data_IF_058542590307
#
_entry.id   IF_058542590307
#
_cell.length_a   1.000
_cell.length_b   1.000
_cell.length_c   1.000
_cell.angle_alpha   90.00
_cell.angle_beta   90.00
_cell.angle_gamma   90.00
#
_symmetry.space_group_name_H-M   'P 1'
#
loop_
_entity.id
_entity.type
_entity.pdbx_description
1 polymer ?
#
# COMPACT_ATOMS: atom_id res chain seq x y z
N UNK A 1 -7.83 29.00 -10.86
CA UNK A 1 -8.96 28.52 -10.42
C UNK A 1 -8.87 27.25 -10.15
N UNK A 2 -7.54 26.79 -9.56
CA UNK A 2 -7.25 25.59 -9.81
C UNK A 2 -7.40 24.90 -8.15
N UNK A 3 -7.99 25.19 -6.97
CA UNK A 3 -8.37 24.90 -5.92
C UNK A 3 -9.60 23.93 -5.86
N UNK A 4 -10.85 24.32 -6.47
CA UNK A 4 -11.56 23.96 -6.28
C UNK A 4 -12.42 22.43 -6.76
N UNK A 5 -11.67 22.67 -7.75
CA UNK A 5 -11.74 20.47 -8.19
C UNK A 5 -10.99 19.82 -7.51
N UNK A 6 -9.77 19.88 -6.85
CA UNK A 6 -9.38 19.23 -5.78
C UNK A 6 -10.06 18.65 -4.83
N UNK A 7 -10.73 19.79 -4.04
CA UNK A 7 -11.37 19.62 -3.09
C UNK A 7 -12.60 19.08 -3.17
N UNK A 8 -13.05 19.21 -4.17
CA UNK A 8 -14.42 18.72 -4.85
C UNK A 8 -14.08 16.88 -4.95
N UNK A 9 -13.05 16.70 -5.50
CA UNK A 9 -12.45 15.12 -5.64
C UNK A 9 -12.15 14.54 -4.31
N UNK A 10 -11.57 15.23 -3.47
CA UNK A 10 -11.39 14.64 -2.17
C UNK A 10 -12.83 14.64 -1.19
N UNK A 11 -13.88 15.39 -1.30
CA UNK A 11 -15.09 15.53 -1.18
C UNK A 11 -15.30 13.95 -1.22
N UNK A 12 -15.81 13.68 -2.81
CA UNK A 12 -16.02 12.27 -3.27
C UNK A 12 -15.36 11.23 -2.56
N UNK A 13 -13.82 11.49 -2.46
CA UNK A 13 -13.36 10.14 -1.67
C UNK A 13 -13.85 10.19 -0.32
N UNK A 14 -13.84 10.79 0.41
CA UNK A 14 -14.41 10.95 1.51
C UNK A 14 -15.58 10.01 1.85
N UNK A 15 -16.77 10.70 0.96
CA UNK A 15 -17.98 9.66 0.85
C UNK A 15 -17.96 8.94 0.61
N UNK A 16 -17.07 8.19 -0.30
CA UNK A 16 -17.05 6.84 -0.73
C UNK A 16 -16.36 6.07 0.27
N UNK A 17 -15.71 6.61 0.54
CA UNK A 17 -14.68 5.74 1.82
C UNK A 17 -16.07 5.85 3.42
N UNK A 18 -16.34 6.83 3.34
CA UNK A 18 -17.66 6.89 4.67
C UNK A 18 -18.60 5.75 4.62
N UNK A 19 -18.82 5.42 2.98
CA UNK A 19 -19.58 3.91 3.28
C UNK A 19 -19.46 2.73 3.48
N UNK A 20 -17.73 2.89 3.13
CA UNK A 20 -17.38 1.52 3.23
C UNK A 20 -17.09 1.05 4.96
N UNK A 21 -17.44 2.67 5.72
CA UNK A 21 -16.76 2.34 6.72
C UNK A 21 -18.13 2.20 7.42
N UNK A 22 -19.57 2.54 7.36
CA UNK A 22 -20.56 2.52 8.00
C UNK A 22 -20.99 0.83 7.79
N UNK A 23 -20.25 0.35 6.96
CA UNK A 23 -20.94 -1.42 6.65
C UNK A 23 -20.24 -1.52 7.29
N UNK A 24 -18.68 -1.25 7.46
CA UNK A 24 -17.64 -2.33 8.81
C UNK A 24 -17.84 -2.10 9.85
N UNK A 25 -18.78 -0.76 10.45
CA UNK A 25 -19.64 -0.39 11.80
C UNK A 25 -20.75 -1.68 11.94
N UNK A 26 -21.35 -1.51 11.26
CA UNK A 26 -22.31 -2.27 10.77
C UNK A 26 -22.33 -3.96 11.35
N UNK A 27 -21.22 -4.41 10.50
CA UNK A 27 -20.87 -5.58 10.51
C UNK A 27 -20.30 -5.82 12.09
N UNK A 28 -19.55 -4.86 12.37
CA UNK A 28 -18.76 -4.66 13.65
C UNK A 28 -19.52 -5.43 14.88
N UNK A 29 -21.00 -3.80 14.44
CA UNK A 29 -21.91 -4.01 15.39
C UNK A 29 -22.56 -5.40 16.02
N UNK A 30 -23.45 -6.17 14.42
CA UNK A 30 -23.52 -7.45 14.52
C UNK A 30 -22.77 -8.38 15.17
N UNK A 31 -21.11 -8.44 14.79
CA UNK A 31 -20.25 -9.13 15.56
C UNK A 31 -20.39 -9.24 17.09
N UNK A 32 -19.95 -7.88 17.66
CA UNK A 32 -20.24 -7.55 18.81
C UNK A 32 -21.91 -7.69 19.87
N UNK A 33 -22.80 -7.32 19.00
CA UNK A 33 -24.07 -7.90 20.35
C UNK A 33 -24.14 -9.39 19.92
N UNK A 34 -23.63 -9.94 19.44
CA UNK A 34 -23.77 -11.89 19.22
C UNK A 34 -25.01 -11.90 18.14
N UNK A 35 -24.97 -11.29 17.86
CA UNK A 35 -26.47 -11.31 16.81
C UNK A 35 -26.84 -13.19 16.20
N UNK A 36 -27.65 -13.51 16.95
CA UNK A 36 -28.22 -14.92 16.34
C UNK A 36 -28.33 -15.42 14.93
N UNK A 37 -28.51 -14.42 14.19
CA UNK A 37 -28.72 -14.44 12.96
C UNK A 37 -27.37 -14.31 11.61
N UNK A 38 -26.35 -13.54 12.57
CA UNK A 38 -25.31 -13.10 12.12
C UNK A 38 -24.63 -14.96 11.80
N UNK A 39 -24.78 -15.94 11.16
CA UNK A 39 -23.37 -17.16 10.71
C UNK A 39 -22.47 -16.69 10.29
N UNK A 40 -21.29 -17.50 10.65
CA UNK A 40 -19.65 -17.09 9.96
C UNK A 40 -19.60 -16.79 8.69
N UNK A 41 -20.70 -17.83 8.12
CA UNK A 41 -20.80 -17.62 6.28
C UNK A 41 -21.48 -16.28 5.81
N UNK A 42 -22.33 -15.66 6.72
CA UNK A 42 -22.81 -14.50 6.46
C UNK A 42 -21.71 -13.38 7.10
N UNK A 43 -21.25 -13.53 8.28
CA UNK A 43 -20.33 -12.22 8.38
C UNK A 43 -19.30 -12.66 7.11
N UNK A 44 -18.75 -13.74 6.30
CA UNK A 44 -17.62 -13.72 5.36
C UNK A 44 -18.57 -13.27 4.32
N UNK A 45 -19.42 -13.53 3.91
CA UNK A 45 -20.63 -12.67 2.79
C UNK A 45 -20.44 -11.12 2.97
N UNK A 46 -20.61 -10.95 4.05
CA UNK A 46 -20.68 -9.29 4.37
C UNK A 46 -19.67 -8.56 4.08
N UNK A 47 -18.06 -9.59 4.44
CA UNK A 47 -16.71 -9.09 4.72
C UNK A 47 -16.24 -8.99 3.03
N UNK A 48 -16.61 -9.99 2.52
CA UNK A 48 -16.12 -9.82 0.94
C UNK A 48 -16.72 -9.43 0.04
N UNK A 49 -18.10 -8.52 0.54
CA UNK A 49 -18.85 -7.12 -0.32
C UNK A 49 -18.31 -5.88 0.06
N UNK A 50 -18.31 -5.95 1.11
CA UNK A 50 -17.32 -4.43 1.92
C UNK A 50 -15.97 -4.92 1.07
N UNK A 51 -15.10 -5.50 0.96
CA UNK A 51 -13.73 -5.81 -0.04
C UNK A 51 -13.95 -5.71 -1.47
N UNK A 52 -14.96 -5.49 -2.16
CA UNK A 52 -15.70 -5.91 -3.32
C UNK A 52 -15.52 -4.29 -3.28
N UNK A 53 -16.56 -3.82 -2.87
CA UNK A 53 -17.30 -2.30 -3.20
C UNK A 53 -15.71 -1.58 -3.01
N UNK A 54 -14.70 -1.61 -1.44
CA UNK A 54 -13.36 -1.09 -1.54
C UNK A 54 -12.85 -1.16 -3.04
N UNK A 55 -12.51 -2.14 -3.53
CA UNK A 55 -11.83 -2.38 -4.92
C UNK A 55 -12.81 -1.14 -6.03
N UNK A 56 -13.80 -1.37 -6.20
CA UNK A 56 -14.38 -0.17 -6.77
C UNK A 56 -14.57 0.99 -7.05
N UNK A 57 -14.54 1.54 -5.61
CA UNK A 57 -14.21 3.14 -4.64
C UNK A 57 -12.26 2.97 -5.19
N UNK A 58 -11.85 2.35 -5.04
CA UNK A 58 -10.29 2.38 -5.50
C UNK A 58 -9.62 2.71 -6.68
N UNK A 59 -10.83 1.77 -7.66
CA UNK A 59 -10.89 1.49 -9.23
C UNK A 59 -10.91 2.90 -9.75
N UNK A 60 -12.32 3.76 -9.09
CA UNK A 60 -12.83 5.11 -9.69
C UNK A 60 -11.81 5.80 -9.56
N UNK A 61 -11.46 6.06 -8.07
CA UNK A 61 -10.25 7.36 -7.67
C UNK A 61 -9.05 6.81 -8.75
N UNK A 62 -8.71 5.71 -9.20
CA UNK A 62 -7.35 5.43 -9.93
C UNK A 62 -7.67 5.97 -11.24
N UNK A 63 -8.79 5.83 -12.00
CA UNK A 63 -8.81 6.21 -13.70
C UNK A 63 -9.44 7.86 -13.17
N UNK A 64 -9.71 8.70 -12.15
CA UNK A 64 -9.51 10.00 -11.85
C UNK A 64 -8.79 10.41 -11.70
N UNK A 65 -7.91 10.52 -11.22
CA UNK A 65 -6.55 10.67 -11.10
C UNK A 65 -5.23 10.34 -12.31
N UNK A 66 -5.44 9.25 -13.16
CA UNK A 66 -4.73 9.47 -14.27
C UNK A 66 -5.70 9.80 -15.46
N UNK A 67 -6.71 10.45 -15.32
CA UNK A 67 -7.46 11.43 -16.34
C UNK A 67 -7.36 12.89 -15.75
N UNK A 68 -7.48 13.10 -14.53
CA UNK A 68 -6.21 14.26 -14.06
C UNK A 68 -4.86 14.27 -14.75
N UNK A 69 -3.80 13.72 -14.45
CA UNK A 69 -2.85 13.48 -15.23
C UNK A 69 -2.57 13.69 -17.05
N UNK A 70 -3.21 12.67 -17.37
CA UNK A 70 -3.60 13.17 -19.03
C UNK A 70 -4.09 14.51 -19.15
N UNK A 71 -5.05 15.31 -18.51
CA UNK A 71 -5.67 16.51 -18.91
C UNK A 71 -4.69 18.04 -19.01
N UNK A 72 -3.55 17.47 -18.06
CA UNK A 72 -2.69 18.85 -17.87
C UNK A 72 -1.68 18.61 -17.78
N UNK A 73 -0.39 19.71 -17.97
CA UNK A 73 0.67 19.94 -17.63
C UNK A 73 0.96 21.22 -16.88
N UNK A 74 2.18 20.74 -16.11
CA UNK A 74 2.88 22.00 -14.98
C UNK A 74 3.13 21.30 -13.46
N UNK A 75 3.62 22.35 -13.12
CA UNK A 75 4.12 21.99 -11.63
C UNK A 75 3.22 22.46 -10.62
N UNK A 76 2.15 22.94 -10.73
CA UNK A 76 1.31 23.54 -9.79
C UNK A 76 0.19 22.69 -9.93
N UNK A 77 -0.43 21.50 -11.10
CA UNK A 77 -0.83 20.43 -11.31
C UNK A 77 -0.71 18.78 -10.55
N UNK A 78 0.88 19.13 -10.95
CA UNK A 78 1.59 17.95 -10.26
C UNK A 78 1.88 18.09 -8.78
N UNK A 79 1.95 19.25 -8.37
CA UNK A 79 1.40 19.59 -6.67
C UNK A 79 0.47 18.75 -6.28
N UNK A 80 -0.91 19.72 -6.76
CA UNK A 80 -2.20 19.09 -6.42
C UNK A 80 -2.47 17.40 -6.44
N UNK A 81 -1.97 16.71 -7.91
CA UNK A 81 -1.97 15.53 -7.99
C UNK A 81 -1.39 14.36 -6.89
N UNK A 82 -0.15 15.01 -6.26
CA UNK A 82 1.07 14.42 -5.31
C UNK A 82 -0.24 14.79 -3.44
N UNK A 83 -0.91 16.02 -4.05
CA UNK A 83 -1.61 16.09 -2.94
C UNK A 83 -2.65 15.39 -2.37
N UNK A 84 -3.63 14.77 -3.58
CA UNK A 84 -4.54 14.04 -3.74
C UNK A 84 -4.31 12.77 -3.59
N UNK A 85 -3.00 11.92 -4.21
CA UNK A 85 -2.39 10.90 -4.02
C UNK A 85 -2.27 10.27 -3.00
N UNK A 86 -1.02 11.40 -1.97
CA UNK A 86 -1.34 11.54 -0.12
C UNK A 86 -2.26 11.47 0.67
N UNK A 87 -3.44 11.87 0.12
CA UNK A 87 -4.62 11.98 0.91
C UNK A 87 -4.93 10.57 0.49
N UNK A 88 -5.04 9.93 -0.72
CA UNK A 88 -6.07 8.80 -1.14
C UNK A 88 -5.45 7.52 -0.53
N UNK A 89 -3.88 7.77 -0.26
CA UNK A 89 -3.02 6.45 0.63
C UNK A 89 -3.57 6.10 1.70
N UNK A 90 -3.24 7.62 2.68
CA UNK A 90 -4.05 7.65 4.20
C UNK A 90 -5.34 6.99 4.12
N UNK A 91 -5.88 7.56 3.34
CA UNK A 91 -7.73 7.16 3.67
C UNK A 91 -7.04 5.35 3.42
N UNK A 92 -6.69 4.77 2.23
CA UNK A 92 -6.45 2.96 2.36
C UNK A 92 -5.58 2.48 3.72
N UNK A 93 -4.58 3.21 4.25
CA UNK A 93 -3.60 2.69 5.05
C UNK A 93 -5.10 2.66 6.15
N UNK A 94 -5.80 3.43 6.72
CA UNK A 94 -6.91 3.62 7.64
C UNK A 94 -7.95 2.46 7.17
N UNK A 95 -8.23 2.50 6.15
CA UNK A 95 -8.87 1.37 5.91
C UNK A 95 -8.61 -0.21 6.15
N UNK A 96 -7.47 -0.26 5.12
CA UNK A 96 -6.51 -1.69 5.37
C UNK A 96 -6.68 -2.30 7.02
N UNK A 97 -6.06 -0.85 7.84
CA UNK A 97 -6.49 -1.14 9.44
C UNK A 97 -7.82 -1.52 10.23
N UNK A 98 -8.52 -1.09 9.32
CA UNK A 98 -9.86 -1.24 10.21
C UNK A 98 -10.14 -2.71 9.78
N UNK A 99 -10.16 -3.48 8.19
CA UNK A 99 -10.78 -4.25 7.61
C UNK A 99 -10.17 -5.45 8.66
N UNK A 100 -8.34 -5.17 8.48
CA UNK A 100 -7.88 -6.19 9.47
C UNK A 100 -8.35 -6.98 10.81
N UNK A 101 -8.78 -5.42 11.66
CA UNK A 101 -9.75 -5.79 12.99
C UNK A 101 -10.65 -6.47 13.03
N UNK A 102 -11.48 -6.13 11.78
CA UNK A 102 -12.85 -6.94 11.29
C UNK A 102 -12.64 -8.15 11.01
N UNK A 103 -12.00 -8.61 10.52
CA UNK A 103 -10.98 -10.02 9.90
C UNK A 103 -10.60 -10.40 11.31
N UNK A 104 -10.38 -9.73 12.17
CA UNK A 104 -9.69 -10.59 13.31
C UNK A 104 -10.54 -10.84 14.31
N UNK A 105 -11.58 -9.59 14.50
CA UNK A 105 -12.49 -10.04 15.21
C UNK A 105 -14.06 -11.16 14.70
N UNK A 106 -14.05 -10.94 13.16
CA UNK A 106 -14.57 -12.49 12.84
C UNK A 106 -14.00 -13.45 12.93
N UNK A 107 -12.99 -13.62 12.95
CA UNK A 107 -11.91 -15.06 13.24
C UNK A 107 -11.98 -15.30 14.79
N UNK A 108 -11.98 -14.43 16.00
CA UNK A 108 -12.46 -14.02 17.30
C UNK A 108 -13.57 -15.13 17.74
N UNK A 109 -14.76 -14.87 16.73
CA UNK A 109 -16.34 -14.86 16.76
C UNK A 109 -16.13 -16.41 17.05
N UNK A 110 -15.76 -17.05 15.61
CA UNK A 110 -15.75 -18.27 14.47
C UNK A 110 -14.74 -19.29 14.39
N UNK A 111 -13.79 -18.53 14.90
CA UNK A 111 -12.37 -19.54 14.42
C UNK A 111 -11.85 -19.63 16.01
N UNK A 112 -12.24 -20.74 16.19
CA UNK A 112 -11.64 -21.90 17.05
C UNK A 112 -12.07 -21.59 18.76
N UNK A 113 -12.33 -22.54 19.52
CA UNK A 113 -12.30 -23.66 20.00
C UNK A 113 -12.21 -24.30 21.25
N UNK A 114 -13.18 -23.93 22.27
CA UNK A 114 -13.58 -24.67 23.06
C UNK A 114 -14.54 -24.19 24.04
N UNK A 115 -15.91 -24.84 23.99
CA UNK A 115 -16.70 -25.16 24.84
C UNK A 115 -17.64 -26.57 24.39
N UNK A 116 -17.20 -27.25 24.99
CA UNK A 116 -18.39 -28.52 24.95
C UNK A 116 -18.87 -28.89 23.80
N UNK A 117 -18.35 -30.17 22.90
CA UNK A 117 -19.29 -31.32 22.82
C UNK A 117 -19.91 -31.33 21.24
N UNK A 118 -20.06 -29.80 20.92
CA UNK A 118 -20.94 -29.49 19.54
C UNK A 118 -19.93 -28.99 18.54
N UNK A 119 -19.44 -29.69 17.46
CA UNK A 119 -19.28 -29.05 16.55
C UNK A 119 -19.54 -28.88 15.04
N UNK A 120 -19.33 -27.52 14.59
CA UNK A 120 -19.52 -27.33 13.09
C UNK A 120 -19.11 -26.17 12.41
N UNK A 121 -17.82 -25.66 12.84
CA UNK A 121 -17.38 -25.05 11.76
C UNK A 121 -15.37 -25.20 11.68
N UNK A 122 -15.09 -25.64 10.42
CA UNK A 122 -13.47 -26.21 10.53
C UNK A 122 -12.71 -24.86 10.40
N UNK A 123 -11.66 -25.45 10.80
CA UNK A 123 -10.47 -24.53 11.02
C UNK A 123 -10.17 -23.70 9.80
N UNK A 124 -10.67 -24.33 8.61
CA UNK A 124 -10.32 -23.70 7.12
C UNK A 124 -10.82 -22.55 6.93
N UNK A 125 -12.16 -22.02 7.99
CA UNK A 125 -12.81 -20.96 7.10
C UNK A 125 -11.79 -19.61 8.05
N UNK A 126 -11.55 -20.09 9.16
CA UNK A 126 -10.67 -19.02 9.56
C UNK A 126 -9.19 -18.40 9.13
N UNK A 127 -8.51 -19.63 8.66
CA UNK A 127 -7.44 -19.53 8.15
C UNK A 127 -7.75 -18.60 6.86
N UNK A 128 -8.74 -18.88 6.40
CA UNK A 128 -9.48 -18.37 4.47
C UNK A 128 -9.93 -17.02 4.67
N UNK A 129 -10.07 -16.25 6.06
CA UNK A 129 -10.65 -14.95 6.31
C UNK A 129 -9.26 -13.87 6.02
N UNK A 130 -8.06 -14.08 7.06
CA UNK A 130 -7.33 -13.41 6.89
C UNK A 130 -6.43 -13.23 5.51
N UNK A 131 -6.53 -14.80 5.02
CA UNK A 131 -5.77 -14.70 3.45
C UNK A 131 -7.00 -14.06 2.50
N UNK A 132 -7.97 -13.79 2.65
CA UNK A 132 -8.82 -13.13 1.45
C UNK A 132 -8.63 -11.75 1.92
N UNK A 133 -8.28 -11.25 3.16
CA UNK A 133 -8.57 -9.77 3.22
C UNK A 133 -7.21 -8.92 2.98
N UNK A 134 -6.13 -9.98 3.25
CA UNK A 134 -4.96 -9.60 2.61
C UNK A 134 -4.61 -9.69 1.12
N UNK A 135 -5.21 -10.14 1.04
CA UNK A 135 -5.58 -10.37 -0.58
C UNK A 135 -5.78 -9.19 -1.19
N UNK A 136 -6.96 -8.95 -1.24
CA UNK A 136 -8.28 -8.31 -1.59
C UNK A 136 -7.50 -6.68 -1.47
N UNK A 137 -7.27 -6.18 -0.32
CA UNK A 137 -6.35 -5.15 0.76
C UNK A 137 -4.86 -4.97 -0.27
N UNK A 138 -4.24 -6.12 -0.39
CA UNK A 138 -2.94 -5.72 -1.24
C UNK A 138 -3.38 -5.54 -2.64
N UNK A 139 -4.13 -6.32 -3.40
CA UNK A 139 -4.34 -6.15 -4.76
C UNK A 139 -4.76 -4.79 -5.46
N UNK A 140 -5.50 -4.03 -4.17
CA UNK A 140 -6.54 -3.04 -4.35
C UNK A 140 -5.09 -1.76 -4.02
N UNK A 141 -4.02 -1.87 -2.77
CA UNK A 141 -3.25 -1.15 -2.63
C UNK A 141 -2.26 -1.26 -3.87
N UNK A 142 -1.81 -2.16 -4.67
CA UNK A 142 -0.60 -2.13 -5.54
C UNK A 142 -1.06 -1.11 -6.67
N UNK A 143 -2.60 -1.37 -6.83
CA UNK A 143 -3.23 -0.85 -8.11
C UNK A 143 -3.11 0.73 -7.88
N UNK A 144 -3.22 1.05 -6.72
CA UNK A 144 -3.27 2.22 -6.24
C UNK A 144 -1.62 3.04 -6.07
N UNK A 145 -0.48 2.26 -5.81
CA UNK A 145 0.40 2.31 -5.67
C UNK A 145 1.41 2.50 -7.21
N UNK A 146 0.64 1.55 -8.15
CA UNK A 146 0.74 1.58 -9.54
C UNK A 146 0.27 3.45 -10.17
N UNK A 147 -0.98 3.73 -9.64
CA UNK A 147 -1.37 4.96 -10.31
C UNK A 147 -0.76 6.24 -10.11
N UNK A 148 -0.32 5.72 -8.70
CA UNK A 148 0.03 6.95 -7.79
C UNK A 148 1.97 7.01 -8.18
N UNK A 149 2.12 6.05 -9.11
CA UNK A 149 3.55 5.71 -9.47
C UNK A 149 4.29 5.68 -8.52
N UNK A 150 4.12 5.22 -7.12
CA UNK A 150 4.87 5.01 -6.24
C UNK A 150 5.93 3.61 -6.20
N UNK A 151 5.12 2.90 -6.85
CA UNK A 151 5.67 1.31 -7.53
C UNK A 151 6.75 2.03 -9.01
N UNK A 152 7.80 1.98 -9.06
CA UNK A 152 8.78 1.94 -9.92
C UNK A 152 8.45 0.67 -10.61
N UNK A 153 7.87 0.85 -11.99
CA UNK A 153 7.78 -0.39 -13.38
C UNK A 153 8.60 -0.68 -13.29
N UNK A 154 10.21 -0.58 -13.30
CA UNK A 154 11.11 -1.14 -13.34
C UNK A 154 11.93 -2.39 -13.41
N UNK A 155 11.50 -3.37 -13.98
CA UNK A 155 11.96 -4.87 -13.79
C UNK A 155 13.64 -4.96 -13.82
N UNK A 156 14.30 -5.15 -12.33
CA UNK A 156 15.22 -5.65 -12.26
C UNK A 156 15.67 -7.10 -12.21
N UNK A 157 16.46 -7.12 -12.87
CA UNK A 157 16.99 -8.56 -13.31
C UNK A 157 17.59 -8.95 -12.14
N UNK A 158 18.11 -9.94 -11.01
CA UNK A 158 18.66 -9.98 -9.79
C UNK A 158 19.01 -11.41 -9.65
N UNK A 159 20.21 -11.72 -8.83
CA UNK A 159 20.57 -12.66 -8.42
C UNK A 159 20.28 -12.50 -7.25
N UNK A 160 19.55 -14.08 -6.95
CA UNK A 160 19.57 -14.75 -5.56
C UNK A 160 20.03 -15.68 -5.07
N UNK A 161 20.40 -16.23 -4.00
CA UNK A 161 20.72 -17.46 -3.57
C UNK A 161 19.83 -18.44 -3.75
N UNK A 162 20.04 -19.66 -3.97
CA UNK A 162 19.37 -20.91 -4.26
C UNK A 162 18.55 -21.29 -2.98
N UNK A 163 19.21 -21.10 -1.67
CA UNK A 163 18.33 -21.22 -0.30
C UNK A 163 17.42 -20.18 0.02
N UNK A 164 17.65 -19.18 -0.18
CA UNK A 164 16.89 -17.88 -0.44
C UNK A 164 15.78 -18.00 -0.78
N UNK A 165 16.16 -17.88 -2.28
CA UNK A 165 15.23 -18.42 -3.39
C UNK A 165 14.00 -19.44 -3.33
N UNK A 166 14.42 -20.89 -2.42
CA UNK A 166 13.70 -22.13 -2.44
C UNK A 166 12.66 -21.62 -0.76
N UNK A 167 13.07 -20.52 0.06
CA UNK A 167 12.21 -19.64 0.90
C UNK A 167 10.90 -18.96 0.29
N UNK A 168 11.42 -18.14 -0.68
CA UNK A 168 10.66 -17.41 -1.60
C UNK A 168 9.64 -17.96 -2.07
N UNK A 169 9.92 -19.40 -2.97
CA UNK A 169 9.29 -19.64 -3.49
C UNK A 169 7.93 -21.18 -2.21
N UNK A 170 8.45 -21.60 -1.63
CA UNK A 170 7.66 -21.94 -0.07
C UNK A 170 7.02 -20.75 0.36
N UNK A 171 7.38 -19.85 0.18
CA UNK A 171 6.06 -18.30 0.34
C UNK A 171 4.73 -18.93 -0.48
N UNK A 172 5.61 -18.21 -1.92
CA UNK A 172 4.54 -18.03 -2.73
C UNK A 172 3.62 -19.32 -2.73
N UNK A 173 4.11 -20.47 -2.73
CA UNK A 173 3.83 -21.49 -3.43
C UNK A 173 2.74 -22.05 -1.70
N UNK A 174 2.47 -21.46 -0.75
CA UNK A 174 1.57 -21.78 0.77
C UNK A 174 0.87 -20.64 0.20
N UNK A 175 0.78 -19.40 -0.41
CA UNK A 175 -0.34 -18.58 -1.15
C UNK A 175 -0.03 -17.12 -0.07
N UNK A 176 1.28 -17.01 0.32
CA UNK A 176 1.89 -16.19 1.48
C UNK A 176 2.07 -14.81 0.25
N UNK A 177 2.51 -14.98 -0.42
CA UNK A 177 2.91 -14.07 -1.71
C UNK A 177 2.36 -14.70 -2.84
N UNK A 178 1.98 -13.83 -4.14
CA UNK A 178 1.41 -14.30 -4.96
C UNK A 178 2.51 -14.70 -6.40
N UNK A 179 3.39 -13.98 -6.16
CA UNK A 179 4.61 -14.41 -6.65
C UNK A 179 6.24 -13.75 -6.34
N UNK A 180 6.69 -14.43 -7.33
CA UNK A 180 8.11 -14.19 -6.44
C UNK A 180 8.24 -12.69 -6.43
N UNK A 181 8.17 -11.98 -7.31
CA UNK A 181 8.52 -10.81 -7.67
C UNK A 181 8.22 -10.08 -6.35
N UNK A 182 7.29 -9.77 -6.16
CA UNK A 182 6.10 -9.40 -4.78
C UNK A 182 7.03 -9.70 -3.71
N UNK A 183 7.15 -11.00 -3.08
CA UNK A 183 8.22 -11.47 -2.05
C UNK A 183 9.22 -10.59 -2.24
N UNK A 184 10.04 -10.31 -3.06
CA UNK A 184 11.37 -9.86 -3.30
C UNK A 184 11.18 -8.59 -2.89
N UNK A 185 10.09 -8.18 -3.43
CA UNK A 185 9.96 -6.65 -3.32
C UNK A 185 9.44 -6.27 -1.70
N UNK A 186 8.43 -7.33 -0.97
CA UNK A 186 8.31 -6.94 0.04
C UNK A 186 9.62 -6.96 0.97
N UNK A 187 10.61 -8.37 0.74
CA UNK A 187 11.78 -8.36 1.51
C UNK A 187 12.53 -7.15 1.56
N UNK A 188 12.78 -6.77 0.17
CA UNK A 188 13.69 -5.55 0.15
C UNK A 188 13.22 -3.90 0.61
N UNK A 189 11.66 -4.07 0.60
CA UNK A 189 11.22 -2.77 1.48
C UNK A 189 11.71 -2.72 2.87
N UNK A 190 11.31 -4.36 3.45
CA UNK A 190 11.50 -4.60 5.16
C UNK A 190 13.56 -4.41 5.56
N UNK A 191 14.05 -5.26 4.26
CA UNK A 191 15.02 -5.29 4.27
C UNK A 191 15.81 -3.22 4.59
N UNK A 192 14.73 -2.62 3.70
CA UNK A 192 15.33 -1.41 4.06
C UNK A 192 15.07 -0.28 4.98
N UNK A 193 13.75 -0.44 5.43
CA UNK A 193 13.07 -0.29 6.61
C UNK A 193 13.82 -0.60 8.16
N UNK A 194 14.43 -1.79 8.08
CA UNK A 194 15.07 -2.21 9.46
C UNK A 194 17.00 -1.46 8.94
N UNK A 195 17.44 -0.60 7.81
CA UNK A 195 18.22 -0.28 7.34
C UNK A 195 18.68 1.24 7.34
N UNK A 196 17.40 1.58 7.91
CA UNK A 196 17.20 2.71 7.41
C UNK A 196 18.50 3.79 7.95
N UNK A 197 18.56 3.53 9.63
CA UNK A 197 19.68 4.77 10.10
C UNK A 197 21.12 4.53 9.23
N UNK A 198 21.53 3.33 8.92
CA UNK A 198 22.77 3.19 8.53
C UNK A 198 22.40 3.66 6.96
N UNK A 199 21.62 3.48 6.21
CA UNK A 199 21.39 4.30 5.05
C UNK A 199 21.56 5.28 4.64
N UNK A 200 20.64 6.44 5.79
CA UNK A 200 20.52 7.64 5.80
C UNK A 200 21.87 7.94 6.00
N UNK A 201 22.71 7.51 6.96
CA UNK A 201 24.40 8.05 7.81
C UNK A 201 25.33 7.95 6.06
N UNK A 202 24.89 7.08 5.33
CA UNK A 202 25.16 6.55 4.14
C UNK A 202 24.81 7.71 3.27
N UNK A 203 24.16 8.47 2.83
CA UNK A 203 23.27 9.26 2.30
C UNK A 203 24.01 10.21 2.23
N UNK A 204 24.22 10.68 3.60
CA UNK A 204 24.57 12.22 4.05
C UNK A 204 26.29 11.96 3.90
N UNK A 205 26.97 11.40 3.90
CA UNK A 205 28.44 11.19 3.37
C UNK A 205 28.39 11.05 1.55
N UNK A 206 27.73 10.50 0.87
CA UNK A 206 27.71 10.30 -0.09
C UNK A 206 27.60 12.05 -0.53
N UNK A 207 26.47 12.48 -0.04
CA UNK A 207 26.15 14.05 -0.36
C UNK A 207 27.18 14.90 -0.13
N UNK A 208 28.22 14.84 0.63
CA UNK A 208 29.08 15.76 1.19
C UNK A 208 30.68 15.55 0.32
N UNK A 209 30.04 14.20 -0.02
CA UNK A 209 31.12 13.53 -1.31
C UNK A 209 31.24 14.22 -2.74
N UNK A 210 29.59 14.43 -2.92
CA UNK A 210 29.69 15.33 -3.61
C UNK A 210 29.64 16.92 -3.95
N UNK A 211 29.17 17.61 -3.19
CA UNK A 211 29.09 18.82 -2.53
C UNK A 211 31.05 18.85 -2.98
N UNK A 212 32.18 18.38 -2.07
CA UNK A 212 33.70 18.39 -2.36
C UNK A 212 33.92 18.32 -3.86
N UNK A 213 33.67 17.30 -4.43
CA UNK A 213 33.75 17.33 -6.00
C UNK A 213 33.15 18.39 -6.76
N UNK A 214 32.05 18.72 -6.16
CA UNK A 214 31.47 20.16 -7.07
C UNK A 214 32.37 21.47 -6.81
N UNK A 215 32.48 21.43 -5.47
CA UNK A 215 33.74 22.71 -4.96
C UNK A 215 35.11 22.26 -6.07
N UNK A 216 35.99 21.01 -5.98
CA UNK A 216 36.90 20.96 -6.37
C UNK A 216 36.97 21.29 -8.17
N UNK A 217 35.53 20.96 -8.81
CA UNK A 217 35.36 21.54 -10.23
C UNK A 217 35.24 22.87 -10.78
N UNK A 218 34.50 23.80 -9.31
CA UNK A 218 34.37 24.74 -9.87
C UNK A 218 35.54 26.30 -9.56
N UNK A 219 36.63 25.24 -8.45
CA UNK A 219 38.33 25.65 -8.16
C UNK A 219 38.84 25.63 -9.38
N UNK A 220 38.79 24.43 -10.08
CA UNK A 220 39.53 24.57 -11.37
C UNK A 220 39.45 24.81 -12.25
N UNK A 221 37.80 24.91 -12.61
CA UNK A 221 37.19 25.90 -13.50
C UNK A 221 37.34 27.30 -13.47
N UNK A 222 37.54 28.13 -12.14
CA UNK A 222 37.52 29.04 -11.69
C UNK A 222 39.11 29.24 -12.39
N UNK A 223 40.34 28.97 -11.83
CA UNK A 223 41.81 28.56 -12.32
C UNK A 223 42.16 28.43 -13.72
N UNK A 224 41.00 27.63 -14.66
CA UNK A 224 41.41 28.25 -16.25
C UNK A 224 40.72 29.54 -16.71
N UNK A 225 40.02 29.83 -16.22
CA UNK A 225 39.53 31.09 -16.96
C UNK A 225 40.35 32.45 -16.53
N UNK A 226 40.95 32.62 -15.48
CA UNK A 226 42.09 33.36 -14.37
C UNK A 226 43.38 33.08 -15.63
N UNK A 227 43.86 31.70 -16.25
CA UNK A 227 45.01 31.51 -16.74
C UNK A 227 44.13 32.05 -18.51
N UNK A 228 43.54 32.08 -18.55
CA UNK A 228 43.10 32.20 -20.46
C UNK A 228 42.77 34.24 -20.51
N UNK A 229 42.22 34.67 -19.47
CA UNK A 229 42.26 36.51 -19.38
C UNK A 229 44.16 36.87 -19.12
N UNK A 230 45.14 36.19 -18.91
CA UNK A 230 46.43 36.40 -18.56
C UNK A 230 47.07 35.96 -19.83
N UNK A 231 46.67 35.54 -20.79
CA UNK A 231 47.39 35.87 -22.10
C UNK A 231 46.47 36.26 -23.05
#
# INVERSE_FOLDING_TARGET
MSSSGADDIKKEIDEAFRRIEERIEELERKIESRDPLLTARGAMRDLRHILRDLRHVLHDITDRIDDLRDRGKGEELERTIRDLESYVEKKIYDMRDRLRELADRIRSRYGVGRIIGISTLPLKIAEDIGRTVSRALEESIEVIEQAVGRVSTTVLSVRIRDDDLKVIDSLVDSGVFRSRSEAVAFFTHKGIECSKDWIERAKDKIEKIKQLQDEIRLEIEGKKREEQEKR
#
